data_IF_939132750324
#
_entry.id   IF_939132750324
#
_cell.length_a   1.000
_cell.length_b   1.000
_cell.length_c   1.000
_cell.angle_alpha   90.00
_cell.angle_beta   90.00
_cell.angle_gamma   90.00
#
_symmetry.space_group_name_H-M   'P 1'
#
loop_
_entity.id
_entity.type
_entity.pdbx_description
1 polymer ?
#
# COMPACT_ATOMS: atom_id res chain seq x y z
N UNK A 1 11.00 20.24 28.92
CA UNK A 1 9.63 20.39 27.59
C UNK A 1 10.15 19.11 26.65
N UNK A 2 9.51 18.30 26.73
CA UNK A 2 9.75 17.40 25.31
C UNK A 2 9.66 18.35 23.90
N UNK A 3 10.40 18.79 23.29
CA UNK A 3 10.82 18.81 21.62
C UNK A 3 9.98 18.45 21.07
N UNK A 4 8.75 18.42 20.65
CA UNK A 4 7.83 17.83 19.66
C UNK A 4 8.60 17.65 18.51
N UNK A 5 9.20 15.95 17.71
CA UNK A 5 9.73 16.72 16.83
C UNK A 5 9.05 16.68 16.02
N UNK A 6 9.75 17.65 14.58
CA UNK A 6 8.74 17.45 13.49
C UNK A 6 8.44 16.42 12.74
N UNK A 7 6.91 16.12 12.78
CA UNK A 7 6.49 14.99 12.24
C UNK A 7 6.84 15.30 10.63
N UNK A 8 7.72 14.18 10.39
CA UNK A 8 8.58 14.31 9.05
C UNK A 8 7.34 14.62 7.66
N UNK A 9 8.16 15.57 7.12
CA UNK A 9 7.69 15.59 5.38
C UNK A 9 6.70 14.66 4.96
N UNK A 10 5.66 14.10 5.22
CA UNK A 10 4.81 12.78 4.23
C UNK A 10 4.73 13.33 2.79
N UNK A 11 5.37 13.57 1.94
CA UNK A 11 5.09 13.93 0.94
C UNK A 11 4.47 13.02 -0.05
N UNK A 12 3.58 12.88 -0.70
CA UNK A 12 2.31 12.03 -1.46
C UNK A 12 2.68 10.61 -1.94
N UNK A 13 4.20 10.09 -1.44
CA UNK A 13 4.72 8.56 -2.12
C UNK A 13 4.49 8.03 -0.65
N UNK A 14 4.34 8.26 0.86
CA UNK A 14 4.35 7.21 1.50
C UNK A 14 2.59 6.66 1.69
N UNK A 15 2.07 7.23 1.14
CA UNK A 15 0.37 6.86 1.11
C UNK A 15 0.49 5.96 -0.02
N UNK A 16 0.86 6.53 -1.19
CA UNK A 16 1.41 5.42 -2.19
C UNK A 16 1.66 4.18 -1.87
N UNK A 17 2.64 4.09 -1.33
CA UNK A 17 3.35 2.81 -0.81
C UNK A 17 2.76 2.13 0.33
N UNK A 18 1.97 2.51 1.03
CA UNK A 18 1.27 2.06 2.22
C UNK A 18 -0.04 1.38 1.41
N UNK A 19 -0.58 2.38 0.67
CA UNK A 19 -1.86 1.63 -0.49
C UNK A 19 -1.46 0.61 -1.18
N UNK A 20 -0.32 1.04 -1.86
CA UNK A 20 0.47 -0.65 -2.54
C UNK A 20 0.66 -1.33 -1.38
N UNK A 21 1.03 -1.90 -0.35
CA UNK A 21 1.22 -2.70 0.57
C UNK A 21 -0.36 -3.18 1.08
N UNK A 22 -0.83 -2.25 1.22
CA UNK A 22 -2.52 -2.54 1.18
C UNK A 22 -3.07 -3.30 0.37
N UNK A 23 -2.38 -3.64 -0.80
CA UNK A 23 -3.11 -4.59 -1.86
C UNK A 23 -2.96 -5.72 -1.86
N UNK A 24 -3.36 -6.92 -2.69
CA UNK A 24 -3.37 -8.77 -2.29
C UNK A 24 -2.27 -8.69 -3.46
N UNK A 25 -1.91 -9.98 -3.33
CA UNK A 25 -1.02 -10.46 -4.47
C UNK A 25 -1.01 -10.69 -5.88
N UNK A 26 -2.11 -10.67 -6.20
CA UNK A 26 -2.84 -10.39 -8.05
C UNK A 26 -3.01 -8.85 -7.90
N UNK A 27 -3.40 -8.00 -6.88
CA UNK A 27 -3.22 -6.56 -7.42
C UNK A 27 -2.28 -6.41 -7.66
N UNK A 28 -1.31 -6.22 -6.68
CA UNK A 28 0.39 -6.00 -6.19
C UNK A 28 1.07 -6.26 -7.84
N UNK A 29 0.95 -7.60 -8.23
CA UNK A 29 1.24 -8.02 -9.40
C UNK A 29 0.76 -7.25 -10.85
N UNK A 30 -0.38 -7.15 -10.82
CA UNK A 30 -1.17 -5.83 -11.64
C UNK A 30 0.17 -5.09 -11.68
N UNK A 31 -0.31 -4.04 -10.55
CA UNK A 31 0.42 -2.75 -10.10
C UNK A 31 2.12 -2.63 -10.69
N UNK A 32 2.71 -3.21 -10.27
CA UNK A 32 3.76 -3.63 -10.44
C UNK A 32 4.45 -3.88 -11.99
N UNK A 33 3.88 -4.73 -13.19
CA UNK A 33 3.52 -4.77 -14.29
C UNK A 33 3.73 -3.53 -15.13
N UNK A 34 2.64 -2.85 -14.23
CA UNK A 34 2.81 -1.45 -15.21
C UNK A 34 3.48 -0.70 -14.71
N UNK A 35 3.79 -0.65 -13.79
CA UNK A 35 4.51 0.38 -12.81
C UNK A 35 6.46 0.33 -13.63
N UNK A 36 6.65 -1.33 -13.84
CA UNK A 36 8.09 -1.34 -14.46
C UNK A 36 8.01 -1.13 -15.35
N UNK A 37 6.88 -1.02 -16.68
CA UNK A 37 6.79 -0.57 -17.74
C UNK A 37 6.26 1.25 -18.13
N UNK A 38 6.27 2.09 -16.71
CA UNK A 38 5.92 2.89 -16.90
C UNK A 38 6.73 4.06 -18.40
N UNK A 39 6.18 4.62 -18.89
CA UNK A 39 6.69 6.06 -20.21
C UNK A 39 5.73 7.23 -20.06
N UNK A 40 6.75 8.26 -20.35
CA UNK A 40 6.25 9.91 -20.26
C UNK A 40 4.74 9.38 -20.89
N UNK A 41 4.25 10.16 -20.59
CA UNK A 41 2.86 10.25 -21.48
C UNK A 41 1.92 8.77 -21.53
N UNK A 42 1.99 8.01 -21.37
CA UNK A 42 1.42 6.92 -21.31
C UNK A 42 0.94 6.30 -20.31
N UNK A 43 -0.52 6.18 -20.38
CA UNK A 43 -1.64 5.54 -19.60
C UNK A 43 -2.42 4.72 -19.56
N UNK A 44 -2.00 4.19 -20.85
CA UNK A 44 -3.03 2.64 -21.09
C UNK A 44 -1.66 1.66 -21.34
N UNK A 45 -1.94 0.49 -21.32
CA UNK A 45 -0.83 -0.71 -20.65
C UNK A 45 -1.46 -1.97 -20.94
N UNK A 46 -1.09 -2.76 -22.12
CA UNK A 46 -1.94 -3.95 -22.29
C UNK A 46 -0.81 -4.98 -21.23
N UNK A 47 -2.21 -5.83 -20.89
CA UNK A 47 -1.82 -7.09 -19.64
C UNK A 47 -2.94 -8.20 -20.21
N UNK A 48 -2.25 -9.27 -20.42
CA UNK A 48 -2.00 -10.53 -21.34
C UNK A 48 -3.04 -11.31 -20.21
N UNK A 49 -2.73 -10.87 -19.00
CA UNK A 49 -2.97 -12.51 -18.11
C UNK A 49 -3.99 -12.21 -17.40
N UNK A 50 -5.26 -12.83 -18.14
CA UNK A 50 -6.54 -12.06 -17.75
C UNK A 50 -7.53 -12.98 -16.83
N UNK A 51 -6.77 -13.98 -16.36
CA UNK A 51 -7.09 -14.92 -15.03
C UNK A 51 -7.19 -13.56 -13.65
N UNK A 52 -6.62 -12.99 -13.85
CA UNK A 52 -6.09 -11.87 -12.96
C UNK A 52 -7.25 -10.26 -12.90
N UNK A 53 -8.58 -10.57 -13.52
CA UNK A 53 -9.07 -9.78 -14.10
C UNK A 53 -9.51 -9.60 -13.11
N UNK A 54 -10.80 -10.52 -12.15
CA UNK A 54 -11.62 -10.04 -10.93
C UNK A 54 -10.18 -8.73 -9.78
N UNK A 55 -9.03 -8.85 -10.48
CA UNK A 55 -8.31 -8.31 -9.45
C UNK A 55 -7.92 -6.97 -9.99
N UNK A 56 -8.06 -6.92 -11.15
CA UNK A 56 -7.98 -5.82 -12.17
C UNK A 56 -9.36 -4.75 -11.86
N UNK A 57 -10.53 -5.47 -11.87
CA UNK A 57 -12.06 -4.59 -11.40
C UNK A 57 -11.43 -4.53 -9.93
N UNK A 58 -11.11 -5.13 -8.81
CA UNK A 58 -11.07 -4.27 -7.71
C UNK A 58 -10.34 -3.26 -7.29
N UNK A 59 -9.23 -3.15 -7.98
CA UNK A 59 -8.45 -1.72 -8.12
C UNK A 59 -9.14 -0.30 -9.03
N UNK A 60 -9.87 -1.09 -10.10
CA UNK A 60 -10.71 0.01 -10.38
C UNK A 60 -12.05 0.63 -9.51
N UNK A 61 -12.08 -0.89 -9.12
CA UNK A 61 -13.64 -0.16 -7.47
C UNK A 61 -13.29 -0.01 -6.34
N UNK A 62 -13.16 -0.39 -5.52
CA UNK A 62 -12.61 -0.92 -3.76
C UNK A 62 -11.12 0.09 -3.54
N UNK A 63 -10.02 -0.42 -4.04
CA UNK A 63 -9.08 0.60 -4.24
C UNK A 63 -8.81 2.01 -4.32
N UNK A 64 -9.46 2.86 -3.48
CA UNK A 64 -9.63 4.31 -3.42
C UNK A 64 -8.51 4.76 -3.25
N UNK A 65 -7.75 5.60 -3.23
CA UNK A 65 -6.73 6.00 -3.08
C UNK A 65 -6.57 7.12 -2.49
N UNK A 66 -6.15 7.80 -1.38
CA UNK A 66 -6.12 8.94 -0.54
C UNK A 66 -4.78 9.38 -0.71
N UNK A 67 -4.05 10.36 -0.97
CA UNK A 67 -2.78 11.39 -1.18
C UNK A 67 -2.74 12.09 -0.56
N UNK A 68 -1.99 12.54 0.80
CA UNK A 68 -2.09 13.73 1.78
C UNK A 68 -0.41 14.72 0.72
N UNK A 69 -0.61 15.64 0.50
CA UNK A 69 0.60 16.70 0.18
C UNK A 69 0.37 17.36 1.54
N UNK A 70 1.92 16.90 1.82
CA UNK A 70 2.74 17.76 3.07
C UNK A 70 3.21 19.03 2.91
N UNK A 71 3.67 19.39 1.21
CA UNK A 71 3.78 20.66 1.02
C UNK A 71 2.55 21.47 0.81
N UNK A 72 3.41 22.60 1.08
CA UNK A 72 2.48 24.37 0.92
C UNK A 72 0.51 24.37 0.59
N UNK A 73 0.13 23.73 0.32
CA UNK A 73 -1.50 23.76 0.16
C UNK A 73 -2.00 22.90 1.21
N UNK A 74 -1.58 21.89 1.98
CA UNK A 74 -2.34 20.84 2.86
C UNK A 74 -3.43 20.16 1.86
N UNK A 75 -3.11 19.90 0.49
CA UNK A 75 -4.57 19.58 -0.46
C UNK A 75 -4.12 18.02 -0.27
N UNK A 76 -5.33 17.28 -0.13
CA UNK A 76 -5.47 15.89 -0.39
C UNK A 76 -5.89 15.55 -1.89
N UNK A 77 -5.35 14.58 -2.31
CA UNK A 77 -5.97 13.88 -3.58
C UNK A 77 -6.86 12.41 -3.79
N UNK A 78 -7.59 12.83 -4.07
CA UNK A 78 -8.32 11.60 -4.40
C UNK A 78 -8.61 11.06 -5.45
N UNK A 79 -7.91 9.44 -5.07
CA UNK A 79 -7.80 8.79 -7.09
C UNK A 79 -8.16 7.42 -6.58
N UNK A 80 -7.84 6.82 -8.13
CA UNK A 80 -7.65 5.37 -7.93
C UNK A 80 -6.75 4.69 -8.36
N UNK A 81 -6.44 3.32 -8.58
CA UNK A 81 -5.35 2.55 -9.35
C UNK A 81 -5.30 2.78 -10.50
N UNK A 82 -6.68 2.21 -10.96
CA UNK A 82 -7.10 2.40 -12.47
C UNK A 82 -8.22 3.00 -12.61
N UNK A 83 -8.57 3.93 -13.83
CA UNK A 83 -9.31 4.90 -14.59
C UNK A 83 -10.43 4.06 -14.67
N UNK A 84 -10.12 3.61 -16.03
CA UNK A 84 -10.86 2.12 -16.62
C UNK A 84 -10.02 1.12 -16.92
N UNK A 85 -10.53 0.27 -17.61
CA UNK A 85 -10.50 -1.11 -18.48
C UNK A 85 -10.85 -1.26 -19.49
N UNK A 86 -10.07 -1.85 -20.52
CA UNK A 86 -10.71 -2.12 -21.71
C UNK A 86 -10.60 -3.69 -21.97
N UNK A 87 -11.64 -4.99 -21.93
CA UNK A 87 -11.59 -5.87 -22.30
C UNK A 87 -11.33 -5.92 -23.54
N UNK A 88 -10.35 -6.59 -24.63
CA UNK A 88 -10.00 -7.50 -25.86
C UNK A 88 -9.99 -8.86 -25.99
N UNK A 89 -10.60 -9.27 -26.66
CA UNK A 89 -10.65 -10.79 -26.52
C UNK A 89 -9.79 -11.49 -25.10
N UNK A 90 -9.18 -11.71 -25.14
CA UNK A 90 -8.41 -12.88 -23.60
C UNK A 90 -6.95 -11.66 -23.37
N UNK A 91 -7.40 -10.19 -23.80
CA UNK A 91 -6.29 -9.22 -23.05
C UNK A 91 -7.12 -8.24 -22.22
N UNK A 92 -6.35 -7.67 -21.51
CA UNK A 92 -7.03 -6.22 -20.98
C UNK A 92 -6.17 -5.07 -20.85
N UNK A 93 -6.57 -3.98 -21.62
CA UNK A 93 -5.58 -2.55 -21.12
C UNK A 93 -6.29 -2.04 -20.52
N UNK A 94 -5.17 -1.86 -19.28
CA UNK A 94 -4.90 -1.13 -18.07
C UNK A 94 -5.24 0.49 -18.33
N UNK A 95 -5.84 1.01 -17.97
CA UNK A 95 -5.82 2.58 -18.13
C UNK A 95 -5.40 2.91 -16.45
N UNK A 96 -4.44 3.78 -16.53
CA UNK A 96 -3.98 4.40 -15.10
C UNK A 96 -4.70 5.55 -14.94
N UNK A 97 -5.38 5.86 -13.18
CA UNK A 97 -5.74 7.19 -12.98
C UNK A 97 -4.91 8.35 -13.30
N UNK A 98 -4.58 9.60 -14.51
CA UNK A 98 -3.89 10.80 -14.50
C UNK A 98 -2.78 11.03 -12.96
N UNK A 99 -4.07 10.88 -11.86
CA UNK A 99 -3.78 11.76 -10.69
C UNK A 99 -2.45 10.98 -9.85
N UNK A 100 -2.36 9.51 -10.68
CA UNK A 100 -1.41 8.92 -10.04
C UNK A 100 -0.44 8.55 -10.30
N UNK A 101 -0.13 8.65 -11.79
CA UNK A 101 1.03 8.36 -12.87
C UNK A 101 2.37 9.45 -12.16
N UNK A 102 2.22 10.13 -11.92
CA UNK A 102 3.55 11.55 -11.32
C UNK A 102 4.16 10.72 -10.14
N UNK A 103 3.24 10.22 -9.50
CA UNK A 103 3.25 9.25 -8.10
C UNK A 103 4.14 7.61 -7.94
N UNK A 104 3.82 7.11 -9.17
CA UNK A 104 4.20 5.66 -9.40
C UNK A 104 6.07 5.84 -9.74
N UNK A 105 6.62 6.45 -9.62
CA UNK A 105 8.05 6.59 -10.23
C UNK A 105 8.62 6.71 -8.82
N UNK A 106 8.23 7.35 -7.80
CA UNK A 106 8.34 7.01 -6.42
C UNK A 106 8.13 5.29 -5.93
N UNK A 107 7.17 4.45 -6.24
CA UNK A 107 6.50 3.32 -6.15
C UNK A 107 7.86 2.55 -6.85
N UNK A 108 8.16 3.06 -8.25
CA UNK A 108 8.74 1.96 -8.49
C UNK A 108 10.51 2.03 -7.68
N UNK A 109 11.05 3.17 -6.95
CA UNK A 109 12.01 3.62 -6.49
C UNK A 109 12.11 2.94 -5.35
N UNK A 110 10.99 3.03 -4.53
CA UNK A 110 10.92 2.12 -3.47
C UNK A 110 10.97 0.42 -3.74
N UNK A 111 10.27 0.00 -4.83
CA UNK A 111 10.67 -1.32 -5.19
C UNK A 111 11.93 -1.96 -5.24
N UNK A 112 12.67 -1.12 -5.99
CA UNK A 112 14.21 -1.28 -6.61
C UNK A 112 15.15 -1.27 -5.24
N UNK A 113 14.90 -0.43 -4.25
CA UNK A 113 15.41 -0.51 -2.99
C UNK A 113 15.09 -1.58 -1.87
N UNK A 114 13.76 -2.01 -2.08
CA UNK A 114 13.61 -3.19 -1.23
C UNK A 114 13.73 -4.54 -1.84
N UNK A 115 13.90 -4.14 -3.44
CA UNK A 115 14.68 -5.81 -3.72
C UNK A 115 16.09 -5.86 -3.26
N UNK A 116 16.58 -4.50 -3.01
CA UNK A 116 17.95 -5.01 -2.78
C UNK A 116 18.00 -4.95 -1.07
N UNK A 117 16.80 -4.84 -0.58
CA UNK A 117 17.28 -5.38 0.71
C UNK A 117 16.66 -6.96 1.05
N UNK A 118 16.00 -7.23 -0.09
CA UNK A 118 15.27 -8.42 -0.36
C UNK A 118 16.39 -9.90 -0.52
N UNK A 119 16.80 -10.27 1.12
CA UNK A 119 16.58 -11.79 1.19
C UNK A 119 15.48 -12.24 1.45
N UNK A 120 14.82 -11.49 2.04
CA UNK A 120 13.33 -11.98 2.99
C UNK A 120 12.60 -11.63 2.06
N UNK A 121 11.66 -13.24 1.79
CA UNK A 121 10.84 -13.35 1.28
C UNK A 121 9.41 -14.01 2.30
N UNK A 122 8.61 -12.45 3.08
CA UNK A 122 7.75 -12.79 3.48
C UNK A 122 6.42 -12.88 2.75
N UNK A 123 5.52 -14.22 3.18
CA UNK A 123 4.13 -14.66 2.60
C UNK A 123 3.17 -13.84 2.73
N UNK A 124 2.72 -13.37 4.38
CA UNK A 124 1.84 -12.82 4.57
C UNK A 124 1.82 -11.32 4.68
N UNK A 125 0.45 -10.77 3.80
CA UNK A 125 0.10 -9.49 4.11
C UNK A 125 0.48 -8.73 5.30
N UNK A 126 -0.25 -8.80 6.12
CA UNK A 126 0.43 -8.30 7.73
C UNK A 126 1.86 -8.06 8.14
N UNK A 127 2.58 -9.27 7.61
CA UNK A 127 4.10 -9.76 7.75
C UNK A 127 4.73 -8.41 6.58
N UNK A 128 4.36 -8.00 5.93
CA UNK A 128 5.07 -7.13 5.12
C UNK A 128 4.98 -5.67 5.09
N UNK A 129 3.89 -5.59 5.60
CA UNK A 129 2.70 -4.28 6.16
C UNK A 129 3.64 -3.59 7.81
N UNK A 130 4.03 -5.09 8.41
CA UNK A 130 4.30 -4.74 9.93
C UNK A 130 6.32 -4.35 9.76
N UNK A 131 6.25 -4.79 8.49
CA UNK A 131 8.16 -4.93 8.10
C UNK A 131 8.54 -3.82 7.64
N UNK A 132 7.50 -3.29 7.11
CA UNK A 132 7.57 -2.26 6.15
C UNK A 132 7.39 -0.90 7.30
N UNK A 133 6.58 -1.34 8.21
CA UNK A 133 6.77 -0.14 9.53
C UNK A 133 7.59 -0.52 10.43
N UNK A 134 7.88 -1.50 10.65
CA UNK A 134 8.99 -1.33 11.35
C UNK A 134 10.33 -1.04 11.28
N UNK A 135 11.04 -1.47 9.91
CA UNK A 135 11.84 -0.61 9.18
C UNK A 135 11.85 0.59 9.11
N UNK A 136 11.00 1.28 9.37
CA UNK A 136 10.68 3.01 8.97
C UNK A 136 11.21 3.41 10.41
N UNK A 137 11.31 2.78 11.26
CA UNK A 137 11.60 2.94 12.53
C UNK A 137 12.73 2.24 13.23
N UNK A 138 13.53 1.65 12.21
CA UNK A 138 15.22 0.71 12.69
C UNK A 138 15.69 0.69 13.54
N UNK A 139 16.52 2.31 13.16
CA UNK A 139 16.59 3.01 13.97
C UNK A 139 16.71 3.79 15.21
N UNK A 140 15.28 3.16 15.44
CA UNK A 140 14.63 3.55 17.31
C UNK A 140 14.73 2.41 17.60
N UNK A 141 15.05 2.11 19.33
CA UNK A 141 15.40 1.08 20.10
C UNK A 141 14.24 0.89 20.60
N UNK A 142 13.03 1.43 21.13
CA UNK A 142 11.81 0.92 20.94
C UNK A 142 10.73 2.50 20.98
N UNK A 143 9.83 1.95 20.01
CA UNK A 143 8.32 2.86 19.62
C UNK A 143 6.86 2.17 20.07
N UNK A 144 6.85 3.13 20.72
CA UNK A 144 4.98 2.94 21.00
C UNK A 144 4.15 3.25 19.53
N UNK A 145 3.18 2.44 19.69
CA UNK A 145 1.94 2.76 18.77
C UNK A 145 0.69 2.32 19.34
N UNK A 146 -0.65 2.97 19.21
CA UNK A 146 -1.16 2.58 19.49
C UNK A 146 -2.61 1.81 18.92
N UNK A 147 -3.45 1.21 19.38
CA UNK A 147 -4.22 -0.21 18.56
C UNK A 147 -4.56 0.73 17.28
N UNK A 148 -5.36 2.71 17.42
CA UNK A 148 -6.08 2.36 15.97
C UNK A 148 -4.74 2.74 14.57
N UNK A 149 -3.85 3.01 15.69
CA UNK A 149 -2.19 3.10 14.31
C UNK A 149 -2.19 1.87 13.87
N UNK A 150 -1.72 0.54 14.96
CA UNK A 150 -1.52 -0.55 14.38
C UNK A 150 -2.28 -1.32 13.67
N UNK A 151 -3.39 -1.09 13.49
CA UNK A 151 -4.72 -1.23 12.70
C UNK A 151 -4.47 -0.79 11.04
N UNK A 152 -4.33 0.46 11.23
CA UNK A 152 -3.91 1.29 10.36
C UNK A 152 -2.31 0.39 9.48
N UNK A 153 -1.54 0.54 9.73
CA UNK A 153 -0.39 -0.45 9.60
C UNK A 153 -0.65 -1.46 8.88
N UNK A 154 -1.21 -2.40 10.01
CA UNK A 154 -2.02 -3.90 9.23
C UNK A 154 -2.79 -4.04 8.07
N UNK A 155 -3.33 -2.42 7.85
CA UNK A 155 -4.61 -2.36 6.62
C UNK A 155 -5.95 -2.98 7.49
N UNK A 156 -6.45 -3.14 8.59
CA UNK A 156 -7.40 -3.56 9.06
C UNK A 156 -8.55 -2.62 10.06
N UNK A 157 -7.97 -1.05 9.49
CA UNK A 157 -8.55 -0.34 10.03
C UNK A 157 -9.59 0.19 9.05
N UNK A 158 -10.98 1.06 9.55
CA UNK A 158 -12.15 1.03 8.84
C UNK A 158 -11.66 1.98 7.84
N UNK A 159 -12.54 2.17 6.73
CA UNK A 159 -12.25 3.17 5.28
C UNK A 159 -13.16 4.08 5.51
N UNK A 160 -13.27 5.36 5.56
CA UNK A 160 -14.36 6.09 5.41
C UNK A 160 -14.02 7.20 4.55
N UNK A 161 -14.97 7.32 3.74
CA UNK A 161 -15.16 8.73 2.84
C UNK A 161 -14.84 10.24 3.63
N UNK A 162 -14.83 11.25 2.91
CA UNK A 162 -14.62 12.68 3.25
C UNK A 162 -16.13 13.11 3.97
N UNK A 163 -17.46 13.06 4.08
CA UNK A 163 -18.73 13.00 4.51
C UNK A 163 -18.57 11.46 5.91
N UNK A 164 -17.78 10.84 6.26
CA UNK A 164 -17.53 10.08 7.51
C UNK A 164 -18.16 9.15 7.00
N UNK A 165 -18.92 8.09 6.12
CA UNK A 165 -19.38 7.59 5.39
C UNK A 165 -18.55 6.26 5.50
N UNK A 166 -18.97 5.00 6.34
CA UNK A 166 -17.93 3.77 5.99
C UNK A 166 -18.26 3.43 4.34
N UNK A 167 -17.12 2.98 3.78
CA UNK A 167 -16.48 2.45 2.95
C UNK A 167 -16.20 0.72 3.43
N UNK A 168 -15.78 1.01 3.66
CA UNK A 168 -15.00 -0.57 4.31
C UNK A 168 -14.61 -1.23 5.87
N UNK A 169 -16.04 -1.97 6.50
CA UNK A 169 -16.11 -2.12 7.60
C UNK A 169 -14.74 -2.60 7.95
N UNK A 170 -14.11 -1.74 9.78
CA UNK A 170 -13.18 -2.54 10.23
C UNK A 170 -13.46 -4.17 10.13
N UNK A 171 -12.22 -4.60 9.93
CA UNK A 171 -11.68 -6.21 10.11
C UNK A 171 -11.49 -6.42 11.71
N UNK A 172 -11.26 -7.89 11.79
CA UNK A 172 -10.68 -8.37 13.19
C UNK A 172 -11.16 -6.96 14.37
N UNK A 173 -12.37 -6.96 14.84
CA UNK A 173 -12.76 -6.20 15.63
C UNK A 173 -12.27 -6.24 17.01
N UNK A 174 -12.52 -7.70 17.59
CA UNK A 174 -11.57 -8.04 18.68
C UNK A 174 -10.08 -8.01 19.13
N UNK A 175 -9.57 -7.56 19.57
CA UNK A 175 -8.21 -7.75 20.43
C UNK A 175 -7.50 -9.37 20.32
N UNK A 176 -8.47 -9.63 20.55
CA UNK A 176 -7.76 -11.20 20.37
C UNK A 176 -7.85 -11.98 19.36
N UNK A 177 -8.44 -11.49 18.25
CA UNK A 177 -8.59 -11.87 16.94
C UNK A 177 -7.36 -10.75 16.14
N UNK A 178 -7.25 -9.91 16.63
CA UNK A 178 -6.36 -9.03 15.74
C UNK A 178 -4.81 -9.73 16.37
N UNK A 179 -4.73 -9.71 17.62
CA UNK A 179 -3.48 -10.03 18.17
C UNK A 179 -3.13 -11.53 17.52
N UNK A 180 -3.94 -12.53 17.62
CA UNK A 180 -3.74 -13.86 17.74
C UNK A 180 -3.84 -13.77 15.75
N UNK A 181 -3.82 -13.12 14.60
CA UNK A 181 -4.14 -13.63 13.31
C UNK A 181 -3.87 -12.43 12.32
N UNK A 182 -3.22 -11.67 12.98
CA UNK A 182 -2.65 -10.44 12.20
C UNK A 182 -1.49 -9.93 13.10
N UNK A 183 -0.77 -9.58 14.41
CA UNK A 183 0.53 -9.30 15.11
C UNK A 183 1.22 -10.62 15.13
N UNK A 184 0.92 -11.54 15.90
CA UNK A 184 1.78 -12.38 16.26
C UNK A 184 1.55 -13.57 15.24
N UNK A 185 1.20 -13.44 14.38
CA UNK A 185 1.53 -14.05 12.70
C UNK A 185 2.50 -13.19 12.04
N UNK A 186 2.21 -12.21 12.17
CA UNK A 186 3.12 -11.10 11.39
C UNK A 186 4.87 -11.14 12.05
N UNK A 187 4.59 -10.65 13.13
CA UNK A 187 5.98 -10.97 14.15
C UNK A 187 6.81 -12.00 13.93
N UNK A 188 5.71 -13.24 14.20
CA UNK A 188 6.59 -14.53 13.86
C UNK A 188 7.72 -14.99 12.51
N UNK A 189 6.90 -14.54 11.34
CA UNK A 189 7.25 -14.40 10.18
C UNK A 189 8.60 -13.36 9.96
N UNK A 190 8.67 -12.19 10.57
CA UNK A 190 9.57 -11.27 10.61
C UNK A 190 10.48 -11.96 11.20
N UNK A 191 10.78 -12.27 12.44
CA UNK A 191 11.56 -12.68 13.13
C UNK A 191 12.08 -14.08 12.51
N UNK A 192 11.54 -14.99 11.75
CA UNK A 192 12.15 -16.27 11.30
C UNK A 192 12.91 -15.95 9.99
N UNK A 193 12.34 -14.88 8.96
CA UNK A 193 12.85 -14.62 7.99
C UNK A 193 13.69 -13.51 7.60
N UNK A 194 13.79 -12.45 8.29
CA UNK A 194 14.25 -11.18 8.32
C UNK A 194 15.32 -10.52 9.24
N UNK A 195 16.37 -9.75 8.77
CA UNK A 195 17.51 -9.24 9.95
C UNK A 195 16.52 -8.52 10.98
N UNK A 196 15.25 -7.91 11.30
CA UNK A 196 14.96 -6.96 12.07
C UNK A 196 14.74 -7.83 13.49
N UNK A 197 15.42 -7.57 14.13
CA UNK A 197 16.04 -8.71 15.53
C UNK A 197 16.08 -7.36 16.80
#
# INVERSE_FOLDING_TARGET
MPVLEPVSQLGYGDDLIEAFYKLTKDERKIVMSVVNRLKLGVTAYDFDDFDLQPAAMKLLTYHRLVLHNGDKQNSVLYARWLSSITLVENRMILHLDPGVVPHLERLKNHQKQDSERASVKLASQYSIRLYEWAWKWRHVVLKRISIPQIRKVLGVDEVTDEQGNVISEKCLVHWPNLKQRAIDRALHEINEKTDLS
#
